data_IF_276532727986
#
_entry.id   IF_276532727986
#
_cell.length_a   1.000
_cell.length_b   1.000
_cell.length_c   1.000
_cell.angle_alpha   90.00
_cell.angle_beta   90.00
_cell.angle_gamma   90.00
#
_symmetry.space_group_name_H-M   'P 1'
#
loop_
_entity.id
_entity.type
_entity.pdbx_description
1 polymer ?
#
# COMPACT_ATOMS: atom_id res chain seq x y z
N UNK A 1 17.65 -33.02 -2.55
CA UNK A 1 15.96 -33.45 -2.55
C UNK A 1 14.97 -32.14 -2.96
N UNK A 2 15.05 -31.56 -4.15
CA UNK A 2 14.54 -30.71 -4.65
C UNK A 2 13.25 -31.07 -5.08
N UNK A 3 11.97 -30.70 -4.60
CA UNK A 3 11.01 -30.22 -4.72
C UNK A 3 10.60 -29.89 -6.08
N UNK A 4 10.50 -30.64 -7.45
CA UNK A 4 9.98 -30.60 -8.84
C UNK A 4 8.84 -30.05 -8.32
N UNK A 5 8.44 -28.98 -8.18
CA UNK A 5 6.88 -27.98 -8.28
C UNK A 5 6.76 -28.44 -9.85
N UNK A 6 5.31 -28.77 -10.42
CA UNK A 6 4.86 -28.37 -11.66
C UNK A 6 4.84 -27.55 -12.26
N UNK A 7 5.25 -26.90 -13.04
CA UNK A 7 5.44 -25.56 -13.48
C UNK A 7 4.19 -24.78 -14.00
N UNK A 8 2.63 -25.47 -14.28
CA UNK A 8 1.76 -24.08 -14.51
C UNK A 8 1.20 -23.91 -12.76
N UNK A 9 1.43 -24.73 -12.10
CA UNK A 9 0.87 -24.70 -10.32
C UNK A 9 1.62 -23.47 -9.72
N UNK A 10 3.09 -23.31 -10.10
CA UNK A 10 4.10 -22.05 -9.87
C UNK A 10 3.64 -20.78 -9.99
N UNK A 11 3.30 -20.77 -11.17
CA UNK A 11 2.29 -19.13 -11.52
C UNK A 11 1.36 -18.79 -11.12
N UNK A 12 0.40 -19.84 -11.14
CA UNK A 12 -0.88 -19.59 -10.18
C UNK A 12 -0.62 -18.78 -8.93
N UNK A 13 -0.32 -19.75 -7.95
CA UNK A 13 0.61 -19.47 -6.76
C UNK A 13 1.06 -17.97 -6.64
N UNK A 14 2.21 -17.75 -7.69
CA UNK A 14 2.80 -16.50 -7.31
C UNK A 14 1.63 -15.45 -7.82
N UNK A 15 1.35 -15.22 -8.88
CA UNK A 15 -0.08 -14.59 -9.24
C UNK A 15 -1.44 -14.42 -8.10
N UNK A 16 -1.22 -15.32 -7.32
CA UNK A 16 -2.56 -15.30 -5.92
C UNK A 16 -1.51 -14.54 -5.14
N UNK A 17 -0.58 -14.76 -4.87
CA UNK A 17 0.11 -14.02 -3.80
C UNK A 17 0.39 -12.48 -4.02
N UNK A 18 1.06 -12.45 -4.64
CA UNK A 18 1.23 -11.46 -5.17
C UNK A 18 -0.10 -9.75 -5.57
N UNK A 19 -1.39 -10.99 -6.02
CA UNK A 19 -2.65 -9.97 -6.17
C UNK A 19 -3.25 -9.99 -4.51
N UNK A 20 -3.10 -10.66 -3.88
CA UNK A 20 -3.04 -10.84 -2.11
C UNK A 20 -2.46 -9.66 -1.64
N UNK A 21 -0.96 -9.50 -1.50
CA UNK A 21 0.21 -8.49 -0.83
C UNK A 21 -0.49 -7.19 -1.53
N UNK A 22 -0.93 -6.73 -2.40
CA UNK A 22 -1.24 -5.49 -3.21
C UNK A 22 -2.39 -5.38 -2.77
N UNK A 23 -3.59 -6.22 -2.56
CA UNK A 23 -4.85 -6.27 -1.98
C UNK A 23 -4.87 -5.28 -0.70
N UNK A 24 -3.77 -6.18 -0.02
CA UNK A 24 -3.96 -5.93 1.89
C UNK A 24 -3.22 -4.02 1.80
N UNK A 25 -1.99 -4.06 1.02
CA UNK A 25 -1.44 -2.22 1.31
C UNK A 25 -3.05 -1.42 0.72
N UNK A 26 -3.60 -1.64 -0.01
CA UNK A 26 -4.56 -0.83 -0.59
C UNK A 26 -5.71 -0.94 0.35
N UNK A 27 -5.76 -1.79 0.94
CA UNK A 27 -6.97 -2.13 2.54
C UNK A 27 -6.18 -1.03 3.26
N UNK A 28 -5.15 -1.51 3.79
CA UNK A 28 -4.28 -0.89 4.80
C UNK A 28 -4.94 0.50 4.88
N UNK A 29 -4.34 1.12 3.80
CA UNK A 29 -4.49 2.89 3.24
C UNK A 29 -6.12 2.66 3.60
N UNK A 30 -7.03 2.43 2.99
CA UNK A 30 -8.35 2.81 3.10
C UNK A 30 -8.61 2.52 4.45
N UNK A 31 -8.28 1.51 5.54
CA UNK A 31 -8.61 1.51 6.77
C UNK A 31 -8.32 2.70 7.56
N UNK A 32 -7.34 2.96 7.54
CA UNK A 32 -6.58 4.31 8.26
C UNK A 32 -7.26 5.53 7.53
N UNK A 33 -8.14 5.63 6.41
CA UNK A 33 -8.54 7.20 6.14
C UNK A 33 -10.11 6.65 6.54
N UNK A 34 -10.62 5.93 6.67
CA UNK A 34 -12.26 5.72 7.28
C UNK A 34 -11.77 5.68 8.23
N UNK A 35 -10.61 5.47 9.53
CA UNK A 35 -10.35 5.51 10.82
C UNK A 35 -10.88 7.26 10.98
N UNK A 36 -9.84 7.66 10.00
CA UNK A 36 -9.61 9.31 10.49
C UNK A 36 -10.62 9.90 9.94
N UNK A 37 -11.68 9.75 9.17
CA UNK A 37 -12.93 10.03 8.75
C UNK A 37 -13.48 10.04 9.62
N UNK A 38 -13.70 8.97 10.19
CA UNK A 38 -14.61 8.18 11.50
C UNK A 38 -14.14 9.51 12.41
N UNK A 39 -13.08 9.79 12.76
CA UNK A 39 -12.83 10.75 13.95
C UNK A 39 -13.14 11.85 13.43
N UNK A 40 -12.80 12.39 12.53
CA UNK A 40 -13.21 13.80 12.17
C UNK A 40 -14.45 14.70 11.88
N UNK A 41 -15.41 13.05 12.22
CA UNK A 41 -16.95 13.40 12.57
C UNK A 41 -17.41 13.52 13.90
N UNK A 42 -16.44 12.72 14.71
CA UNK A 42 -16.71 12.88 16.45
C UNK A 42 -16.12 14.23 17.06
N UNK A 43 -14.92 14.51 16.02
CA UNK A 43 -14.70 15.79 16.74
C UNK A 43 -15.05 16.83 16.95
N UNK A 44 -16.13 17.37 16.43
CA UNK A 44 -16.89 18.43 15.89
C UNK A 44 -17.64 18.60 17.03
N UNK A 45 -18.22 17.95 17.46
CA UNK A 45 -19.57 17.77 18.72
C UNK A 45 -18.49 17.51 19.78
N UNK A 46 -17.20 16.68 20.03
CA UNK A 46 -16.09 16.60 21.16
C UNK A 46 -15.56 18.31 21.26
N UNK A 47 -15.28 18.99 20.08
CA UNK A 47 -14.50 19.91 20.51
C UNK A 47 -15.46 21.38 21.27
N UNK A 48 -16.64 21.21 20.71
CA UNK A 48 -17.77 22.11 21.28
C UNK A 48 -17.88 21.92 22.61
N UNK A 49 -18.08 20.62 22.88
CA UNK A 49 -18.39 20.33 24.56
C UNK A 49 -17.42 20.12 25.36
N UNK A 50 -16.32 19.85 25.20
CA UNK A 50 -14.81 19.91 25.27
C UNK A 50 -14.11 21.14 26.05
N UNK A 51 -14.32 21.78 25.34
CA UNK A 51 -13.19 22.76 25.46
C UNK A 51 -14.01 23.95 26.40
N UNK A 52 -15.29 23.58 26.86
CA UNK A 52 -15.62 24.45 27.65
C UNK A 52 -16.00 23.82 29.35
N UNK A 53 -15.67 22.28 29.17
CA UNK A 53 -16.01 21.70 30.33
C UNK A 53 -14.94 20.59 31.19
N UNK A 54 -14.77 20.40 32.13
CA UNK A 54 -13.94 19.65 32.97
C UNK A 54 -13.46 18.58 32.65
N UNK A 55 -12.20 18.27 32.47
CA UNK A 55 -11.14 17.18 32.12
C UNK A 55 -11.90 15.93 32.77
N UNK A 56 -12.18 15.00 32.31
CA UNK A 56 -13.13 13.68 32.67
C UNK A 56 -11.82 12.60 31.62
N UNK A 57 -11.53 12.11 32.69
CA UNK A 57 -10.85 10.31 32.36
C UNK A 57 -11.27 9.77 31.11
N UNK A 58 -12.17 9.57 31.18
CA UNK A 58 -12.72 9.44 30.00
C UNK A 58 -12.27 9.80 28.88
N UNK A 59 -12.27 10.87 28.39
CA UNK A 59 -11.87 11.80 27.49
C UNK A 59 -9.71 11.39 27.49
N UNK A 60 -9.45 11.30 28.28
CA UNK A 60 -7.89 11.24 28.09
C UNK A 60 -7.78 9.44 27.49
N UNK A 61 -8.12 8.64 27.66
CA UNK A 61 -8.37 7.20 27.49
C UNK A 61 -8.96 7.21 25.59
N UNK A 62 -10.19 7.87 25.60
CA UNK A 62 -10.88 7.81 24.52
C UNK A 62 -9.99 8.54 23.26
N UNK A 63 -9.20 9.32 23.78
CA UNK A 63 -8.03 10.16 23.21
C UNK A 63 -6.67 9.33 22.94
N UNK A 64 -6.29 8.46 23.90
CA UNK A 64 -5.10 7.90 23.97
C UNK A 64 -5.49 6.34 23.01
N UNK A 65 -6.90 5.95 23.06
CA UNK A 65 -6.76 4.47 22.26
C UNK A 65 -6.80 5.35 20.78
N UNK A 66 -7.52 6.19 20.53
CA UNK A 66 -7.41 6.53 19.19
C UNK A 66 -6.04 7.15 18.12
N UNK A 67 -5.62 7.99 19.39
CA UNK A 67 -4.03 8.30 18.36
C UNK A 67 -3.19 7.23 18.63
N UNK A 68 -3.08 6.54 19.65
CA UNK A 68 -2.20 4.95 19.62
C UNK A 68 -2.70 4.01 18.08
N UNK A 69 -4.12 3.95 18.41
CA UNK A 69 -4.35 3.25 16.95
C UNK A 69 -3.96 4.00 15.41
N UNK A 70 -4.29 5.47 15.26
CA UNK A 70 -3.44 6.06 14.36
C UNK A 70 -1.89 6.10 14.42
N UNK A 71 -1.30 5.99 15.34
CA UNK A 71 0.14 5.88 15.32
C UNK A 71 0.57 4.24 14.77
N UNK A 72 0.02 3.27 15.34
CA UNK A 72 0.54 2.34 15.18
C UNK A 72 -0.11 1.83 13.74
N UNK A 73 -1.26 2.19 12.85
CA UNK A 73 -1.41 1.95 11.56
C UNK A 73 -0.97 2.80 10.77
N UNK A 74 -0.16 3.75 11.04
CA UNK A 74 0.49 4.65 10.38
C UNK A 74 1.80 4.01 10.29
N UNK A 75 2.26 3.63 11.24
CA UNK A 75 3.43 2.91 11.26
C UNK A 75 3.74 1.97 10.56
N UNK A 76 2.53 1.28 10.46
CA UNK A 76 2.49 -0.02 9.86
C UNK A 76 2.60 -0.26 8.18
N UNK A 77 1.79 1.15 7.77
CA UNK A 77 1.58 1.41 6.41
C UNK A 77 3.33 2.46 6.11
N UNK A 78 3.60 3.00 7.21
CA UNK A 78 5.39 3.44 6.73
C UNK A 78 6.44 2.69 6.83
N UNK A 79 6.01 1.39 7.66
CA UNK A 79 6.67 0.23 7.80
C UNK A 79 6.57 -0.60 6.09
N UNK A 80 5.71 -0.79 5.91
CA UNK A 80 5.72 -1.27 4.32
C UNK A 80 5.89 -0.42 3.28
N UNK A 81 6.19 1.01 3.19
CA UNK A 81 6.51 2.33 2.47
C UNK A 81 8.01 2.12 2.35
N UNK A 82 8.73 2.13 3.63
CA UNK A 82 9.84 2.24 4.05
C UNK A 82 11.01 0.72 3.62
N UNK A 83 10.44 -0.37 3.95
CA UNK A 83 11.06 -1.74 3.72
C UNK A 83 10.91 -1.99 2.84
N UNK A 84 10.07 -1.73 2.04
CA UNK A 84 9.82 -1.99 0.27
C UNK A 84 10.47 -0.71 -0.48
N UNK A 85 11.60 -0.20 -0.62
CA UNK A 85 12.12 0.87 -1.38
C UNK A 85 11.19 0.67 -2.78
N UNK A 86 10.61 1.16 -3.78
CA UNK A 86 10.38 0.79 -5.17
C UNK A 86 11.75 0.70 -6.10
N UNK A 87 11.43 -0.79 -6.33
CA UNK A 87 12.70 -0.64 -7.78
C UNK A 87 12.38 0.19 -8.14
N UNK A 88 13.63 0.71 -8.53
CA UNK A 88 14.03 2.19 -9.02
C UNK A 88 12.96 2.01 -10.34
N UNK A 89 12.67 3.08 -11.04
CA UNK A 89 11.77 3.05 -12.04
C UNK A 89 13.13 2.32 -13.14
N UNK A 90 11.93 1.45 -14.04
CA UNK A 90 13.22 0.17 -14.61
C UNK A 90 12.79 1.59 -16.09
N UNK A 91 13.96 2.15 -15.73
CA UNK A 91 14.71 2.36 -17.19
C UNK A 91 13.96 1.88 -18.34
N UNK A 92 13.21 2.46 -18.77
CA UNK A 92 12.55 2.05 -20.39
C UNK A 92 13.97 2.72 -21.44
N UNK A 93 15.49 1.79 -21.13
CA UNK A 93 16.36 1.64 -22.28
C UNK A 93 15.19 1.12 -23.22
N UNK A 94 15.13 2.44 -24.26
CA UNK A 94 14.38 2.63 -25.25
C UNK A 94 16.00 1.72 -25.86
N UNK A 95 15.99 0.55 -26.15
CA UNK A 95 16.85 0.11 -27.17
C UNK A 95 15.40 0.27 -28.29
N UNK A 96 15.75 1.09 -29.13
CA UNK A 96 15.58 1.25 -30.50
C UNK A 96 16.21 0.07 -31.34
N UNK A 97 16.01 -0.99 -31.39
CA UNK A 97 16.80 -1.36 -32.96
C UNK A 97 15.22 -1.00 -33.95
N UNK A 98 15.54 0.07 -34.70
CA UNK A 98 16.45 0.26 -35.60
C UNK A 98 16.41 -0.87 -36.81
N UNK A 99 16.29 -0.60 -37.90
CA UNK A 99 15.85 -1.61 -38.82
C UNK A 99 16.53 -2.08 -39.38
N UNK A 100 15.89 -3.59 -40.00
CA UNK A 100 16.87 -4.21 -41.08
C UNK A 100 15.32 -4.62 -42.27
N UNK A 101 14.79 -3.66 -42.64
CA UNK A 101 13.22 -3.82 -43.75
C UNK A 101 14.44 -3.49 -44.75
N UNK A 102 15.32 -3.40 -45.20
CA UNK A 102 16.06 -3.32 -46.87
C UNK A 102 17.26 -3.95 -47.04
N UNK A 103 17.02 -5.32 -46.97
CA UNK A 103 17.83 -5.97 -47.87
C UNK A 103 17.55 -7.13 -48.36
N UNK A 104 16.53 -6.91 -49.51
CA UNK A 104 16.31 -8.21 -49.80
C UNK A 104 15.72 -7.47 -51.72
N UNK A 105 16.72 -6.96 -51.97
CA UNK A 105 16.62 -6.35 -53.12
C UNK A 105 17.62 -7.46 -54.40
N UNK A 106 17.60 -7.81 -55.16
CA UNK A 106 18.29 -8.41 -56.50
C UNK A 106 19.46 -9.13 -56.19
N UNK A 107 19.36 -10.43 -56.06
CA UNK A 107 20.01 -11.28 -56.81
C UNK A 107 19.60 -11.99 -58.15
N UNK A 108 19.61 -11.46 -59.09
CA UNK A 108 19.65 -11.73 -60.94
C UNK A 108 21.06 -11.81 -60.28
#
# INVERSE_FOLDING_TARGET
>A
MAAGFPSPITHAILIQVATGLKATTYLAVVSLCVLVYDCAITIDQEVKFVWGQRWSFGKVVYIFIRYVTILTMAGHVASMFLLHPSPAPYSSSGHGCFGTAHAGFSQL
#
